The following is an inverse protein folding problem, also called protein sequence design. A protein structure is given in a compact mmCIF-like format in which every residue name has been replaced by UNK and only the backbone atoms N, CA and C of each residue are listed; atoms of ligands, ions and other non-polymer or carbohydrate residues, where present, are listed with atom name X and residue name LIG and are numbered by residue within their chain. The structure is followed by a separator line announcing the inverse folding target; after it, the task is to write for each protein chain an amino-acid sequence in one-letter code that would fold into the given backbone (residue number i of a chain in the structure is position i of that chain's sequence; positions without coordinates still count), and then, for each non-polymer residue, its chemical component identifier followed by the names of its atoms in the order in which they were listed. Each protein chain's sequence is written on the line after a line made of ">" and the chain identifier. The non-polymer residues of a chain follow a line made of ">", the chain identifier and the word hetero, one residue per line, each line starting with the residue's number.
data_IF_938327290582
#
_entry.id   IF_938327290582
#
_cell.length_a   1.000
_cell.length_b   1.000
_cell.length_c   1.000
_cell.angle_alpha   90.00
_cell.angle_beta   90.00
_cell.angle_gamma   90.00
#
_symmetry.space_group_name_H-M   'P 1'
#
loop_
_entity.id
_entity.type
_entity.pdbx_description
1 polymer ?
#
# COMPACT_ATOMS: atom_id res chain seq x y z
N UNK A 1 -4.55 -4.21 -17.11
CA UNK A 1 -5.53 -3.15 -16.40
C UNK A 1 -5.65 -2.05 -17.03
N UNK A 2 -4.99 -1.31 -18.38
CA UNK A 2 -4.70 0.37 -18.52
C UNK A 2 -5.84 0.52 -18.88
N UNK A 3 -6.90 -0.57 -19.61
CA UNK A 3 -8.59 -0.10 -19.83
C UNK A 3 -9.18 -0.25 -18.39
N UNK A 4 -9.13 -0.87 -17.56
CA UNK A 4 -10.24 -1.22 -16.56
C UNK A 4 -11.01 -0.27 -15.48
N UNK A 5 -12.01 -0.25 -15.49
CA UNK A 5 -12.56 1.11 -14.13
C UNK A 5 -11.80 1.13 -12.93
N UNK A 6 -11.36 1.70 -12.79
CA UNK A 6 -10.59 2.58 -11.61
C UNK A 6 -11.09 1.77 -10.39
N UNK A 7 -12.12 2.02 -10.03
CA UNK A 7 -12.96 0.88 -8.70
C UNK A 7 -12.67 -0.53 -8.89
N UNK A 8 -12.35 -1.17 -10.02
CA UNK A 8 -12.37 -2.14 -10.08
C UNK A 8 -11.07 -2.90 -9.83
N UNK A 9 -10.08 -2.28 -10.43
CA UNK A 9 -8.34 -2.28 -10.54
C UNK A 9 -8.18 -2.31 -8.68
N UNK A 10 -8.66 -1.54 -7.69
CA UNK A 10 -8.85 -0.94 -6.59
C UNK A 10 -9.35 -2.05 -5.98
N UNK A 11 -10.61 -2.35 -5.58
CA UNK A 11 -11.37 -3.89 -5.17
C UNK A 11 -10.61 -5.10 -5.55
N UNK A 12 -10.24 -5.32 -6.59
CA UNK A 12 -9.66 -6.57 -7.06
C UNK A 12 -8.13 -6.85 -6.58
N UNK A 13 -7.69 -5.55 -6.15
CA UNK A 13 -6.11 -5.53 -5.41
C UNK A 13 -6.79 -5.67 -3.43
N UNK A 14 -7.40 -5.11 -3.48
CA UNK A 14 -8.01 -5.07 -2.07
C UNK A 14 -8.07 -7.15 -1.35
N UNK A 15 -9.29 -7.83 -2.77
CA UNK A 15 -9.75 -8.53 -2.36
C UNK A 15 -8.40 -9.63 -2.57
N UNK A 16 -7.32 -9.65 -3.31
CA UNK A 16 -6.32 -10.21 -3.21
C UNK A 16 -5.26 -10.20 -2.37
N UNK A 17 -4.95 -8.95 -1.69
CA UNK A 17 -4.27 -8.61 -0.53
C UNK A 17 -4.94 -9.13 0.39
N UNK A 18 -6.24 -9.58 0.68
CA UNK A 18 -6.59 -10.06 1.89
C UNK A 18 -6.57 -11.67 1.54
N UNK A 19 -6.07 -12.20 0.78
CA UNK A 19 -6.12 -13.99 0.82
C UNK A 19 -5.02 -14.19 1.20
N UNK A 20 -3.73 -13.64 0.90
CA UNK A 20 -2.47 -14.05 2.62
C UNK A 20 -3.25 -14.34 4.11
N UNK A 21 -4.46 -13.51 4.57
CA UNK A 21 -4.18 -13.91 5.29
C UNK A 21 -5.69 -14.61 5.68
N UNK A 22 -5.93 -15.31 4.83
CA UNK A 22 -7.08 -16.58 5.23
C UNK A 22 -6.11 -17.71 5.22
N UNK A 23 -4.82 -17.68 5.10
CA UNK A 23 -4.33 -19.05 4.91
C UNK A 23 -2.83 -19.11 6.31
N UNK A 24 -2.90 -20.08 6.77
CA UNK A 24 -1.65 -20.07 8.02
C UNK A 24 -0.58 -20.84 7.47
N UNK A 25 -0.84 -22.12 6.66
CA UNK A 25 0.04 -22.62 6.04
C UNK A 25 0.79 -22.15 4.95
N UNK A 26 2.20 -22.35 4.91
CA UNK A 26 3.51 -21.87 4.06
C UNK A 26 3.60 -22.43 2.46
N UNK A 27 2.75 -23.37 2.57
CA UNK A 27 2.81 -24.20 1.35
C UNK A 27 1.63 -23.65 0.18
N UNK A 28 0.68 -23.16 0.68
CA UNK A 28 -0.78 -22.21 0.54
C UNK A 28 -0.17 -21.11 -0.05
N UNK A 29 0.67 -20.15 0.92
CA UNK A 29 1.39 -19.05 0.67
C UNK A 29 2.14 -19.02 -0.14
N UNK A 30 3.10 -19.85 -0.84
CA UNK A 30 4.07 -20.37 -2.00
C UNK A 30 3.01 -20.75 -3.24
N UNK A 31 2.30 -21.20 -2.94
CA UNK A 31 1.35 -21.23 -4.37
C UNK A 31 0.76 -20.50 -4.85
N UNK A 32 -0.07 -19.15 -3.64
CA UNK A 32 -0.31 -17.81 -4.01
C UNK A 32 0.69 -16.84 -4.56
N UNK A 33 1.78 -16.99 -4.05
CA UNK A 33 3.53 -16.26 -4.71
C UNK A 33 3.03 -16.73 -5.50
N UNK A 34 3.06 -17.82 -6.08
CA UNK A 34 3.81 -18.10 -7.98
C UNK A 34 2.50 -17.63 -8.54
N UNK A 35 1.16 -18.19 -7.79
CA UNK A 35 0.07 -17.09 -8.89
C UNK A 35 0.32 -16.05 -9.31
N UNK A 36 0.28 -15.25 -7.97
CA UNK A 36 0.48 -13.60 -8.12
C UNK A 36 2.11 -13.34 -9.20
N UNK A 37 2.88 -13.97 -9.01
CA UNK A 37 3.95 -14.08 -10.11
C UNK A 37 3.63 -13.91 -11.53
N UNK A 38 2.84 -15.32 -11.28
CA UNK A 38 2.81 -15.67 -13.10
C UNK A 38 1.70 -14.38 -13.56
N UNK A 39 0.30 -13.71 -12.74
CA UNK A 39 -0.61 -12.95 -13.18
C UNK A 39 0.38 -11.68 -13.44
N UNK A 40 1.34 -11.28 -12.41
CA UNK A 40 1.97 -10.37 -12.96
C UNK A 40 2.77 -10.06 -14.29
N UNK A 41 3.45 -11.67 -14.59
CA UNK A 41 3.93 -11.55 -15.33
C UNK A 41 3.73 -11.50 -17.01
N UNK A 42 2.26 -11.82 -16.95
CA UNK A 42 1.37 -11.83 -17.97
C UNK A 42 0.69 -10.62 -18.70
N UNK A 43 0.65 -9.46 -17.07
CA UNK A 43 0.51 -8.09 -17.42
C UNK A 43 1.52 -6.77 -17.50
N UNK A 44 2.46 -7.68 -17.47
CA UNK A 44 3.62 -7.12 -17.90
C UNK A 44 4.42 -6.35 -16.53
N UNK A 45 5.87 -6.77 -16.83
CA UNK A 45 7.09 -6.38 -15.31
C UNK A 45 8.07 -4.70 -15.64
N UNK A 46 8.06 -3.98 -15.01
CA UNK A 46 8.44 -2.92 -15.09
C UNK A 46 9.97 -3.28 -14.47
N UNK A 47 10.84 -3.11 -14.64
CA UNK A 47 12.29 -2.96 -14.56
C UNK A 47 12.69 -2.38 -12.87
N UNK A 48 11.73 -0.86 -12.62
CA UNK A 48 12.02 -0.55 -11.48
C UNK A 48 10.81 -0.89 -10.65
N UNK A 49 9.98 -1.54 -10.84
CA UNK A 49 9.52 -2.81 -10.11
C UNK A 49 10.02 -3.77 -8.85
N UNK A 50 10.81 -4.53 -10.29
CA UNK A 50 11.39 -5.67 -9.43
C UNK A 50 12.67 -4.80 -8.74
N UNK A 51 12.97 -3.97 -8.77
CA UNK A 51 14.10 -3.52 -8.08
C UNK A 51 13.41 -2.97 -6.45
N UNK A 52 12.37 -2.30 -6.94
CA UNK A 52 11.32 -1.81 -5.67
C UNK A 52 11.10 -3.39 -4.76
N UNK A 53 10.46 -4.30 -5.22
CA UNK A 53 10.11 -5.50 -4.38
C UNK A 53 11.64 -5.95 -4.25
N UNK A 54 12.71 -6.27 -4.55
CA UNK A 54 13.40 -6.83 -4.30
C UNK A 54 14.04 -6.45 -2.87
N UNK A 55 14.01 -4.79 -2.96
CA UNK A 55 14.69 -3.73 -1.48
C UNK A 55 13.61 -4.19 -0.58
N UNK A 56 12.18 -4.09 -1.11
CA UNK A 56 11.22 -3.87 0.15
C UNK A 56 10.09 -5.00 0.45
N UNK A 57 9.99 -5.89 -0.54
CA UNK A 57 9.41 -7.36 -0.53
C UNK A 57 10.33 -8.83 0.64
N UNK A 58 11.47 -8.47 -0.54
CA UNK A 58 12.32 -9.98 -0.17
C UNK A 58 13.08 -9.34 1.32
N UNK A 59 13.39 -7.83 1.46
CA UNK A 59 14.02 -7.70 2.62
C UNK A 59 13.17 -7.38 3.92
N UNK A 60 12.25 -7.04 3.74
CA UNK A 60 10.66 -7.04 4.82
C UNK A 60 10.74 -8.41 5.15
N UNK A 61 10.09 -9.48 3.87
CA UNK A 61 10.07 -10.69 3.96
C UNK A 61 10.90 -11.13 5.11
N UNK A 62 12.37 -10.99 5.28
CA UNK A 62 13.78 -11.78 5.70
C UNK A 62 13.35 -11.60 7.27
N UNK A 63 13.22 -9.91 7.13
CA UNK A 63 13.22 -9.48 8.56
C UNK A 63 12.29 -9.90 9.78
N UNK A 64 10.78 -9.78 8.63
CA UNK A 64 9.68 -10.91 9.63
C UNK A 64 9.93 -11.87 9.94
N UNK A 65 10.92 -13.14 9.47
CA UNK A 65 10.96 -14.48 9.63
C UNK A 65 11.69 -14.30 10.19
N UNK A 66 12.65 -13.58 10.52
CA UNK A 66 13.90 -13.57 11.67
C UNK A 66 13.34 -12.72 12.98
N UNK A 67 12.46 -11.82 13.27
CA UNK A 67 11.59 -11.19 13.81
C UNK A 67 10.54 -12.13 14.70
N UNK A 68 10.16 -12.95 13.97
CA UNK A 68 9.03 -14.02 14.41
C UNK A 68 9.69 -15.21 15.14
N UNK A 69 10.72 -15.95 14.28
CA UNK A 69 10.94 -16.63 14.66
C UNK A 69 11.07 -17.08 16.08
N UNK A 70 11.81 -16.28 17.17
CA UNK A 70 12.09 -15.98 18.74
C UNK A 70 10.64 -16.43 19.30
N UNK A 71 9.94 -15.74 18.68
CA UNK A 71 8.74 -15.60 19.70
C UNK A 71 7.55 -16.73 19.95
N UNK A 72 8.04 -17.72 18.90
CA UNK A 72 6.67 -18.69 19.16
C UNK A 72 7.23 -19.62 20.14
N UNK A 73 6.94 -20.24 20.78
CA UNK A 73 6.96 -21.14 21.90
C UNK A 73 6.54 -22.46 22.26
N UNK A 74 5.59 -22.51 21.00
CA UNK A 74 4.91 -23.77 20.88
C UNK A 74 5.73 -25.15 19.98
N UNK A 75 5.59 -25.75 19.90
CA UNK A 75 6.29 -27.09 19.15
C UNK A 75 7.62 -27.88 20.27
N UNK A 76 8.36 -28.85 19.33
CA UNK A 76 9.43 -29.26 19.70
C UNK A 76 10.87 -28.10 19.89
N UNK A 77 11.57 -28.07 20.97
CA UNK A 77 12.48 -27.09 21.17
C UNK A 77 13.46 -27.66 20.36
N UNK A 78 14.13 -27.15 19.32
CA UNK A 78 15.43 -27.18 18.50
C UNK A 78 16.57 -26.66 19.72
N UNK A 79 16.41 -25.67 19.51
CA UNK A 79 16.76 -25.03 20.49
C UNK A 79 16.51 -23.77 21.71
N UNK A 80 16.93 -24.27 22.82
CA UNK A 80 16.74 -22.97 23.69
C UNK A 80 17.50 -21.93 24.54
N UNK A 81 17.70 -20.72 24.80
CA UNK A 81 18.13 -19.74 25.51
C UNK A 81 17.57 -18.87 26.28
N UNK A 82 18.28 -18.07 27.18
CA UNK A 82 17.55 -17.40 27.98
C UNK A 82 18.01 -15.97 27.56
N UNK A 83 17.43 -15.28 27.70
CA UNK A 83 17.91 -13.32 27.16
C UNK A 83 18.44 -13.11 28.76
N UNK A 84 19.68 -12.73 28.60
CA UNK A 84 19.94 -12.57 30.43
C UNK A 84 19.23 -11.26 31.40
N UNK A 85 19.04 -9.94 30.03
CA UNK A 85 18.14 -8.70 30.38
C UNK A 85 16.97 -8.92 30.77
N UNK A 86 16.21 -9.62 29.81
CA UNK A 86 15.38 -9.58 30.66
C UNK A 86 14.24 -11.01 30.72
N UNK A 87 15.27 -12.22 31.22
CA UNK A 87 14.73 -13.31 31.42
C UNK A 87 13.49 -13.86 30.60
N UNK A 88 13.54 -13.59 29.30
CA UNK A 88 13.07 -13.98 28.40
C UNK A 88 13.20 -15.40 27.81
N UNK A 89 12.34 -16.66 28.08
CA UNK A 89 13.06 -17.86 27.10
C UNK A 89 12.88 -17.52 25.42
N UNK A 90 14.39 -17.68 24.76
CA UNK A 90 13.91 -17.68 23.65
C UNK A 90 14.15 -19.24 22.86
N UNK A 91 13.15 -19.46 22.23
CA UNK A 91 13.41 -20.94 21.56
C UNK A 91 12.90 -20.76 20.12
N UNK A 92 13.82 -21.85 19.58
CA UNK A 92 13.51 -21.66 18.10
C UNK A 92 12.57 -23.24 18.10
N UNK A 93 11.65 -23.75 18.04
CA UNK A 93 10.65 -24.59 17.52
C UNK A 93 10.45 -24.95 15.86
N UNK A 94 10.10 -25.79 15.96
CA UNK A 94 9.87 -27.02 14.28
C UNK A 94 8.61 -25.82 14.17
N UNK A 95 7.35 -25.12 15.20
CA UNK A 95 6.29 -24.76 14.91
C UNK A 95 6.38 -23.48 14.40
N UNK A 96 7.40 -22.87 15.24
CA UNK A 96 8.20 -21.68 15.12
C UNK A 96 8.49 -21.09 14.00
N UNK A 97 9.16 -22.32 13.36
CA UNK A 97 10.15 -21.82 12.15
C UNK A 97 9.29 -22.07 11.15
N UNK A 98 7.98 -22.98 11.12
CA UNK A 98 6.96 -22.80 9.89
C UNK A 98 5.81 -21.53 9.91
N UNK A 99 5.53 -20.72 11.21
CA UNK A 99 5.02 -20.08 11.36
C UNK A 99 5.75 -18.34 11.02
N UNK A 100 7.25 -18.30 11.48
CA UNK A 100 8.12 -16.89 10.95
C UNK A 100 8.04 -17.40 9.37
N UNK A 101 8.07 -18.49 9.05
CA UNK A 101 8.13 -18.55 7.24
C UNK A 101 6.76 -18.24 6.56
N UNK A 102 5.75 -18.57 7.21
CA UNK A 102 4.21 -18.13 6.70
C UNK A 102 4.17 -16.58 7.06
N UNK A 103 4.32 -15.91 8.17
CA UNK A 103 4.80 -14.44 7.97
C UNK A 103 5.59 -13.66 7.04
N UNK A 104 6.54 -14.40 6.53
CA UNK A 104 7.73 -13.51 6.11
C UNK A 104 7.02 -14.19 4.58
N UNK A 105 6.31 -15.17 4.22
CA UNK A 105 5.75 -15.59 2.64
C UNK A 105 4.72 -14.51 3.06
N UNK A 106 4.05 -14.21 3.62
CA UNK A 106 2.37 -13.27 3.55
C UNK A 106 2.90 -11.76 3.38
N UNK A 107 3.99 -11.39 4.12
CA UNK A 107 4.45 -10.36 3.89
C UNK A 107 4.75 -9.96 2.11
N UNK A 108 5.71 -10.96 1.75
CA UNK A 108 5.94 -11.20 0.64
C UNK A 108 4.75 -10.88 -0.44
N UNK A 109 3.62 -11.79 -0.40
CA UNK A 109 2.87 -11.89 -1.34
C UNK A 109 2.17 -10.37 -0.98
N UNK A 110 1.70 -9.52 0.03
CA UNK A 110 1.33 -8.59 -0.23
C UNK A 110 1.93 -7.11 -0.50
N UNK A 111 3.41 -7.39 -0.15
CA UNK A 111 3.93 -6.67 -0.90
C UNK A 111 4.83 -6.31 -2.60
N UNK A 112 4.56 -7.61 -2.89
CA UNK A 112 4.18 -7.73 -4.16
C UNK A 112 3.12 -7.20 -5.06
N UNK A 113 2.38 -7.32 -4.45
CA UNK A 113 0.63 -6.88 -4.94
C UNK A 113 0.48 -5.39 -5.15
N UNK A 114 1.21 -4.98 -3.49
CA UNK A 114 1.32 -3.66 -3.45
C UNK A 114 2.03 -3.00 -4.50
N UNK A 115 2.93 -3.30 -4.41
CA UNK A 115 4.25 -2.67 -5.53
C UNK A 115 4.00 -2.62 -7.07
N UNK A 116 2.74 -3.98 -7.29
CA UNK A 116 2.33 -3.98 -9.06
C UNK A 116 1.00 -2.84 -9.00
N UNK A 117 0.45 -2.83 -7.86
CA UNK A 117 -1.04 -1.83 -7.98
C UNK A 117 -0.63 -0.33 -7.96
N UNK A 118 0.68 0.35 -7.09
CA UNK A 118 1.56 1.39 -6.90
C UNK A 118 2.19 1.90 -8.66
N UNK A 119 2.51 0.73 -9.03
CA UNK A 119 3.58 1.13 -9.90
C UNK A 119 2.20 1.18 -11.30
N UNK A 120 1.50 0.38 -11.42
CA UNK A 120 0.44 0.50 -12.64
C UNK A 120 -0.75 1.36 -12.41
N UNK A 121 -0.78 1.86 -11.55
CA UNK A 121 -2.09 2.45 -10.89
C UNK A 121 -2.07 4.08 -10.98
N UNK A 122 -2.27 4.97 -11.73
CA UNK A 122 -2.20 6.42 -11.42
C UNK A 122 -2.88 6.94 -10.44
N UNK A 123 -1.59 7.92 -9.66
CA UNK A 123 -3.12 8.40 -8.11
C UNK A 123 -4.48 9.05 -9.08
N UNK A 124 -4.38 9.68 -9.92
CA UNK A 124 -5.66 10.03 -10.20
C UNK A 124 -6.86 9.30 -10.54
N UNK A 125 -6.31 7.63 -11.16
CA UNK A 125 -7.32 6.55 -11.06
C UNK A 125 -7.31 6.25 -9.62
N UNK A 126 -6.40 5.98 -8.50
CA UNK A 126 -7.09 6.01 -7.12
C UNK A 126 -8.22 6.87 -6.77
N UNK A 127 -7.90 8.18 -7.34
CA UNK A 127 -9.14 9.16 -6.50
C UNK A 127 -10.48 9.15 -7.28
N UNK A 128 -10.36 8.51 -8.55
CA UNK A 128 -11.52 8.23 -8.77
C UNK A 128 -12.13 6.67 -9.30
N UNK A 129 -11.24 5.97 -7.98
CA UNK A 129 -11.34 4.49 -7.83
C UNK A 129 -12.48 4.55 -6.72
N UNK A 130 -11.77 5.32 -5.47
CA UNK A 130 -12.40 5.54 -4.47
C UNK A 130 -13.61 5.94 -4.58
N UNK A 131 -14.28 7.45 -5.51
CA UNK A 131 -15.43 7.27 -5.68
C UNK A 131 -16.31 6.29 -6.52
N UNK A 132 -16.19 5.19 -7.00
CA UNK A 132 -16.66 4.70 -7.76
C UNK A 132 -16.75 3.31 -6.08
N UNK A 133 -16.34 3.48 -5.31
CA UNK A 133 -16.49 2.62 -4.60
C UNK A 133 -17.80 2.97 -3.09
N UNK A 134 -18.16 4.63 -2.95
CA UNK A 134 -18.77 5.16 -2.56
C UNK A 134 -18.96 6.54 -1.89
N UNK A 135 -17.25 6.47 -2.04
CA UNK A 135 -16.45 8.00 -1.06
C UNK A 135 -16.89 9.19 -1.52
N UNK A 136 -17.53 9.94 -1.09
CA UNK A 136 -18.53 11.39 -1.34
C UNK A 136 -17.25 11.92 -2.55
N UNK A 137 -18.34 12.71 -3.18
CA UNK A 137 -17.12 13.29 -4.50
C UNK A 137 -16.47 14.41 -3.81
N UNK A 138 -16.94 14.85 -2.42
CA UNK A 138 -16.59 15.96 -2.08
C UNK A 138 -14.52 15.64 -1.65
N UNK A 139 -14.36 14.36 -1.34
CA UNK A 139 -12.84 13.43 -1.03
C UNK A 139 -12.85 12.90 -1.67
N UNK A 140 -12.89 12.09 -2.88
CA UNK A 140 -12.58 11.89 -4.24
C UNK A 140 -11.65 13.16 -5.04
N UNK A 141 -12.37 13.75 -4.75
CA UNK A 141 -12.37 15.12 -5.68
C UNK A 141 -10.85 16.30 -4.49
N UNK A 142 -11.10 16.49 -3.73
CA UNK A 142 -9.57 16.38 -2.77
C UNK A 142 -8.42 16.09 -3.10
N UNK A 143 -8.75 14.84 -3.04
CA UNK A 143 -7.64 13.65 -3.34
C UNK A 143 -6.93 14.20 -4.97
N UNK A 144 -8.02 14.27 -5.66
CA UNK A 144 -7.45 14.27 -6.98
C UNK A 144 -6.62 15.80 -7.25
N UNK A 145 -7.57 16.77 -6.57
CA UNK A 145 -6.45 18.24 -6.13
C UNK A 145 -4.93 17.99 -5.49
N UNK A 146 -4.98 17.00 -4.55
CA UNK A 146 -3.63 16.98 -3.94
C UNK A 146 -2.82 16.14 -5.00
N UNK A 147 -3.49 15.40 -5.48
CA UNK A 147 -2.31 15.01 -6.43
C UNK A 147 -1.78 16.03 -7.16
N UNK A 148 -2.75 16.72 -7.96
CA UNK A 148 -2.24 17.58 -8.97
C UNK A 148 -1.16 19.08 -8.43
N UNK A 149 -1.61 19.00 -7.24
CA UNK A 149 -0.91 19.86 -6.25
C UNK A 149 0.69 19.74 -6.19
N UNK A 150 1.17 18.07 -5.84
CA UNK A 150 2.37 17.28 -5.56
C UNK A 150 3.34 18.19 -6.52
N UNK A 151 3.15 18.19 -8.09
CA UNK A 151 4.09 18.60 -8.36
C UNK A 151 4.37 20.16 -9.06
N UNK A 152 3.13 20.85 -8.80
CA UNK A 152 3.14 22.43 -8.58
C UNK A 152 3.87 22.74 -7.30
N UNK A 153 3.95 22.52 -6.04
CA UNK A 153 4.22 22.97 -5.01
C UNK A 153 6.11 22.31 -5.11
N UNK A 154 6.26 21.20 -5.61
CA UNK A 154 7.49 20.79 -6.35
C UNK A 154 8.68 21.70 -6.81
N UNK A 155 7.81 22.10 -8.17
CA UNK A 155 7.99 23.35 -9.03
C UNK A 155 8.27 24.23 -8.14
N UNK A 156 7.42 25.04 -7.11
CA UNK A 156 7.49 26.21 -6.34
C UNK A 156 9.06 26.06 -5.37
N UNK A 157 9.17 24.76 -4.79
CA UNK A 157 10.06 24.40 -3.46
C UNK A 157 11.84 24.85 -4.33
N UNK A 158 11.56 24.32 -6.24
CA UNK A 158 12.70 24.55 -6.57
C UNK A 158 13.38 25.70 -7.04
N UNK A 159 12.37 27.13 -7.56
CA UNK A 159 12.43 28.33 -7.49
C UNK A 159 13.06 28.74 -6.52
N UNK A 160 11.73 28.79 -5.34
CA UNK A 160 12.24 29.45 -4.07
C UNK A 160 13.87 29.20 -4.12
N UNK A 161 13.83 27.81 -3.81
CA UNK A 161 15.22 27.49 -3.24
C UNK A 161 16.20 28.14 -4.33
N UNK A 162 16.29 28.16 -4.87
CA UNK A 162 17.18 28.79 -6.43
C UNK A 162 17.72 30.36 -5.77
N UNK A 163 16.25 30.97 -5.86
CA UNK A 163 16.14 32.33 -5.25
C UNK A 163 17.14 32.47 -3.98
N UNK A 164 17.04 31.64 -3.35
CA UNK A 164 17.67 31.81 -1.88
C UNK A 164 18.94 31.61 -2.34
N UNK A 165 19.55 30.66 -2.90
CA UNK A 165 20.66 30.42 -3.41
C UNK A 165 21.50 31.46 -4.11
N UNK A 166 20.42 32.33 -4.47
CA UNK A 166 21.45 33.48 -5.45
C UNK A 166 21.61 34.44 -4.21
N UNK A 167 20.78 34.54 -2.91
CA UNK A 167 20.73 35.28 -1.78
C UNK A 167 21.82 34.59 -1.03
N UNK A 168 22.87 33.94 -1.02
CA UNK A 168 23.77 33.13 -0.37
C UNK A 168 23.83 32.53 0.34
N UNK A 169 22.70 31.19 0.21
CA UNK A 169 21.95 30.47 1.17
C UNK A 169 22.41 29.58 0.34
N UNK A 170 23.50 28.52 1.63
CA UNK A 170 23.92 27.40 1.48
C UNK A 170 22.86 26.58 1.86
N UNK A 171 22.10 25.59 1.28
CA UNK A 171 21.69 24.28 2.10
C UNK A 171 22.39 23.23 2.70
N UNK A 172 23.72 23.27 2.11
CA UNK A 172 24.74 21.60 2.51
C UNK A 172 25.26 21.66 4.15
N UNK A 173 25.57 23.06 4.33
CA UNK A 173 27.13 23.34 5.12
C UNK A 173 26.14 24.34 6.31
N UNK A 174 26.52 23.68 7.59
CA UNK A 174 26.12 24.25 9.10
C UNK A 174 25.18 23.08 10.30
N UNK A 175 25.71 23.67 11.02
CA UNK A 175 24.85 22.35 12.51
C UNK A 175 23.29 22.01 11.95
N UNK A 176 22.64 21.01 12.87
CA UNK A 176 21.74 20.82 12.95
C UNK A 176 20.57 22.15 13.07
N UNK A 177 20.84 22.76 13.92
CA UNK A 177 20.16 23.87 14.13
C UNK A 177 20.04 25.30 13.17
N UNK A 178 21.09 25.09 12.46
CA UNK A 178 21.35 26.28 11.61
C UNK A 178 20.62 25.64 10.07
N UNK A 179 20.48 24.08 9.90
CA UNK A 179 19.71 23.45 8.72
C UNK A 179 18.01 23.61 8.96
N UNK A 180 17.95 23.73 10.35
CA UNK A 180 16.16 24.05 10.60
C UNK A 180 15.91 25.39 10.28
N UNK A 181 16.68 26.37 10.42
CA UNK A 181 16.54 27.64 10.09
C UNK A 181 16.64 27.81 8.93
N UNK A 182 17.52 27.33 8.38
CA UNK A 182 17.48 27.61 6.59
C UNK A 182 16.02 26.99 5.83
N UNK A 183 16.02 25.55 6.69
CA UNK A 183 14.16 25.48 6.24
C UNK A 183 13.44 26.00 6.18
N UNK A 184 13.43 26.95 7.49
CA UNK A 184 12.43 27.81 7.55
C UNK A 184 12.53 29.18 6.53
N UNK A 185 13.46 29.41 5.96
CA UNK A 185 13.67 30.44 5.06
C UNK A 185 12.92 29.62 3.50
N UNK A 186 12.83 28.30 3.38
CA UNK A 186 12.44 28.03 2.80
C UNK A 186 10.61 27.74 2.20
N UNK A 187 10.33 27.59 4.05
CA UNK A 187 9.00 26.83 3.95
C UNK A 187 7.83 28.55 4.11
N UNK A 188 8.66 29.21 4.95
CA UNK A 188 7.86 30.72 5.08
C UNK A 188 7.05 31.18 3.57
N UNK A 189 7.90 31.15 2.27
CA UNK A 189 7.56 31.83 1.30
C UNK A 189 6.48 30.33 0.64
N UNK A 190 6.60 29.25 0.77
CA UNK A 190 5.89 28.15 0.08
C UNK A 190 4.50 28.32 0.58
N UNK A 191 4.71 28.10 1.98
CA UNK A 191 3.51 28.50 2.52
C UNK A 191 2.49 29.78 2.28
N UNK A 192 2.83 30.49 1.88
CA UNK A 192 2.43 32.36 1.68
C UNK A 192 2.00 31.81 0.08
N UNK A 193 2.78 31.28 -0.67
CA UNK A 193 2.68 31.11 -2.16
C UNK A 193 1.33 29.99 -2.25
N UNK A 194 1.08 29.18 -0.98
CA UNK A 194 0.20 27.79 -1.63
C UNK A 194 -1.24 28.80 -1.01
N UNK A 195 -0.97 29.32 0.31
CA UNK A 195 -2.43 30.16 0.71
C UNK A 195 -2.62 31.18 -0.40
N UNK A 196 -1.78 32.14 -1.03
CA UNK A 196 -2.61 32.48 -2.29
C UNK A 196 -3.44 31.60 -3.46
N UNK A 197 -2.75 30.12 -3.91
CA UNK A 197 -3.02 29.54 -4.53
C UNK A 197 -4.32 28.69 -4.07
N UNK A 198 -4.27 28.75 -2.64
CA UNK A 198 -5.92 28.05 -2.14
C UNK A 198 -6.94 29.20 -2.29
N UNK A 199 -6.64 30.80 -2.04
CA UNK A 199 -7.72 31.10 -2.59
C UNK A 199 -8.28 31.56 -3.83
N UNK A 200 -7.18 31.24 -4.88
CA UNK A 200 -7.57 31.26 -6.23
C UNK A 200 -8.63 30.13 -6.58
N UNK A 201 -8.16 28.66 -5.67
CA UNK A 201 -9.07 27.88 -6.58
C UNK A 201 -10.02 27.70 -5.52
N UNK A 202 -10.27 28.36 -4.50
CA UNK A 202 -11.48 28.36 -3.65
C UNK A 202 -12.29 29.35 -4.59
N UNK A 203 -12.38 30.63 -4.69
CA UNK A 203 -12.83 31.59 -5.70
C UNK A 203 -13.12 30.74 -7.21
N UNK A 204 -12.23 30.12 -7.99
CA UNK A 204 -12.82 29.25 -9.07
C UNK A 204 -13.87 28.03 -8.85
N UNK A 205 -13.50 27.36 -7.59
CA UNK A 205 -14.60 26.53 -7.61
C UNK A 205 -15.95 27.35 -7.41
N UNK A 206 -16.11 28.00 -5.84
CA UNK A 206 -17.30 29.11 -5.92
C UNK A 206 -17.99 29.67 -7.48
N UNK A 207 -17.30 30.29 -8.25
CA UNK A 207 -17.72 30.71 -9.30
C UNK A 207 -18.10 29.75 -10.36
N UNK A 208 -17.68 28.91 -10.21
CA UNK A 208 -18.18 27.19 -10.98
C UNK A 208 -19.40 26.89 -10.43
N UNK A 209 -19.65 27.03 -9.43
CA UNK A 209 -21.35 26.69 -8.52
C UNK A 209 -20.73 25.47 -7.78
N UNK A 210 -19.72 24.93 -7.45
CA UNK A 210 -19.21 23.92 -6.60
C UNK A 210 -20.05 23.24 -5.15
N UNK A 211 -20.32 24.53 -4.59
CA UNK A 211 -21.09 24.58 -2.96
C UNK A 211 -22.70 24.08 -3.72
N UNK A 212 -23.47 24.17 -4.78
CA UNK A 212 -24.49 23.90 -5.87
C UNK A 212 -24.62 22.80 -6.21
N UNK A 213 -23.33 21.68 -6.14
CA UNK A 213 -23.52 20.73 -6.73
C UNK A 213 -24.90 19.85 -5.81
N UNK A 214 -25.29 19.13 -7.19
CA UNK A 214 -26.14 17.60 -6.43
C UNK A 214 -25.13 16.33 -6.10
N UNK A 215 -26.04 15.46 -5.37
CA UNK A 215 -25.54 14.23 -4.73
C UNK A 215 -24.93 13.47 -5.89
N UNK A 216 -25.86 12.99 -7.36
CA UNK A 216 -25.12 13.12 -8.46
C UNK A 216 -24.38 13.17 -9.71
N UNK A 217 -23.57 14.22 -8.76
CA UNK A 217 -22.06 15.03 -9.35
C UNK A 217 -21.06 14.15 -9.65
N UNK A 218 -20.68 14.28 -10.87
CA UNK A 218 -19.75 12.68 -11.95
C UNK A 218 -18.31 13.34 -12.08
N UNK A 219 -17.16 12.35 -11.87
CA UNK A 219 -15.81 12.80 -12.97
C UNK A 219 -16.70 12.67 -14.32
N UNK A 220 -15.99 14.24 -15.04
CA UNK A 220 -16.26 14.03 -16.55
C UNK A 220 -15.61 12.93 -17.16
N UNK A 221 -14.42 12.12 -17.27
CA UNK A 221 -13.94 11.03 -17.51
C UNK A 221 -13.97 9.75 -16.59
N UNK A 222 -15.45 9.55 -16.06
CA UNK A 222 -15.51 8.72 -15.33
C UNK A 222 -15.72 7.36 -16.88
N UNK A 223 -14.79 6.11 -16.36
CA UNK A 223 -15.35 4.99 -17.45
C UNK A 223 -16.37 4.56 -17.05
N UNK A 224 -16.95 3.72 -17.87
CA UNK A 224 -18.47 2.73 -17.43
C UNK A 224 -18.25 1.49 -16.92
N UNK A 225 -18.51 0.65 -16.03
CA UNK A 225 -18.19 -0.61 -15.16
C UNK A 225 -18.82 -1.31 -17.07
N UNK A 226 -17.80 -2.64 -16.37
CA UNK A 226 -17.85 -3.80 -18.16
C UNK A 226 -18.44 -4.95 -17.46
N UNK A 227 -19.25 -5.51 -17.92
CA UNK A 227 -20.01 -6.55 -17.26
C UNK A 227 -19.38 -7.66 -17.01
N UNK A 228 -18.08 -7.75 -17.65
CA UNK A 228 -17.26 -8.37 -17.17
C UNK A 228 -16.54 -8.42 -16.03
N UNK A 229 -16.42 -6.90 -15.43
CA UNK A 229 -15.51 -6.48 -14.51
C UNK A 229 -16.44 -7.25 -13.41
N UNK A 230 -17.57 -6.48 -13.26
CA UNK A 230 -18.51 -6.62 -12.34
C UNK A 230 -18.44 -8.17 -12.12
N UNK A 231 -18.73 -9.30 -13.37
CA UNK A 231 -18.69 -10.78 -13.21
C UNK A 231 -17.31 -11.43 -12.57
N UNK A 232 -15.86 -10.54 -12.47
CA UNK A 232 -14.84 -11.32 -12.51
C UNK A 232 -14.81 -11.18 -10.35
N UNK A 233 -15.77 -9.71 -10.52
CA UNK A 233 -15.72 -9.60 -8.91
C UNK A 233 -16.51 -10.29 -7.87
N UNK A 234 -17.49 -10.07 -8.64
CA UNK A 234 -18.73 -11.45 -7.74
C UNK A 234 -18.05 -12.59 -7.69
N UNK A 235 -17.20 -13.14 -8.84
CA UNK A 235 -17.00 -14.23 -8.75
C UNK A 235 -15.69 -14.93 -7.88
N UNK A 236 -15.08 -13.62 -7.91
CA UNK A 236 -13.43 -13.11 -6.66
C UNK A 236 -14.07 -13.26 -5.17
N UNK A 237 -15.09 -12.23 -5.23
CA UNK A 237 -15.54 -12.48 -3.78
C UNK A 237 -16.30 -13.59 -3.00
N UNK A 238 -17.00 -14.35 -4.09
CA UNK A 238 -17.64 -15.86 -3.90
C UNK A 238 -16.46 -17.28 -3.49
N UNK A 239 -15.73 -16.57 -4.07
CA UNK A 239 -14.08 -17.36 -4.01
C UNK A 239 -13.87 -17.03 -2.36
N UNK A 240 -13.37 -15.76 -2.09
CA UNK A 240 -12.61 -15.77 -1.08
C UNK A 240 -13.87 -15.64 0.36
N UNK A 241 -15.01 -16.03 -0.05
CA UNK A 241 -16.35 -15.81 0.92
C UNK A 241 -16.43 -17.23 0.98
N UNK A 242 -16.54 -18.06 0.49
CA UNK A 242 -16.34 -19.50 0.21
C UNK A 242 -15.14 -20.47 1.15
N UNK A 243 -13.92 -19.47 0.27
CA UNK A 243 -12.49 -20.22 1.23
C UNK A 243 -12.66 -20.25 2.72
N UNK A 244 -12.81 -18.28 3.13
CA UNK A 244 -13.34 -18.31 4.65
C UNK A 244 -14.04 -19.06 5.29
N UNK A 245 -15.57 -19.21 4.65
CA UNK A 245 -16.64 -20.23 5.47
C UNK A 245 -16.03 -21.62 5.38
N UNK A 246 -15.21 -21.98 4.35
CA UNK A 246 -14.42 -23.68 4.76
C UNK A 246 -13.35 -23.48 5.38
N UNK A 247 -12.61 -22.98 5.58
CA UNK A 247 -11.73 -22.65 6.44
C UNK A 247 -12.10 -22.22 7.83
N UNK A 248 -13.37 -21.98 8.04
CA UNK A 248 -14.26 -21.77 9.73
C UNK A 248 -14.43 -23.57 9.86
N UNK A 249 -15.49 -23.98 9.19
CA UNK A 249 -15.98 -25.23 9.21
C UNK A 249 -15.00 -25.87 9.55
N UNK A 250 -13.37 -26.15 8.94
CA UNK A 250 -12.59 -27.36 8.81
C UNK A 250 -11.21 -26.94 9.24
N UNK A 251 -11.13 -25.89 10.76
CA UNK A 251 -10.08 -25.68 11.50
C UNK A 251 -9.09 -26.28 11.56
N UNK A 252 -9.13 -27.73 11.23
CA UNK A 252 -8.12 -28.54 11.14
C UNK A 252 -7.56 -29.25 9.79
N UNK A 253 -8.04 -28.83 9.06
CA UNK A 253 -7.41 -29.01 7.72
C UNK A 253 -7.31 -28.12 6.81
N UNK A 254 -7.67 -26.85 7.04
CA UNK A 254 -7.68 -25.23 5.76
C UNK A 254 -6.85 -24.51 6.57
N UNK A 255 -5.94 -24.35 6.51
CA UNK A 255 -4.62 -23.29 6.85
C UNK A 255 -3.97 -23.70 8.37
N UNK A 256 -4.57 -24.42 9.21
CA UNK A 256 -3.32 -24.94 10.13
C UNK A 256 -2.07 -25.62 9.93
N UNK A 257 -0.95 -25.12 10.48
CA UNK A 257 0.12 -25.73 10.15
C UNK A 257 0.62 -27.09 10.68
N UNK A 258 0.12 -27.93 11.58
CA UNK A 258 0.06 -28.60 12.19
C UNK A 258 -1.77 -29.53 12.90
N UNK A 259 -2.31 -30.28 12.39
CA UNK A 259 -3.44 -30.52 13.27
C UNK A 259 -3.05 -31.16 14.13
N UNK A 260 -3.78 -30.74 15.48
CA UNK A 260 -3.56 -30.89 16.97
C UNK A 260 -2.64 -30.76 17.08
N UNK A 261 -1.71 -29.80 17.06
CA UNK A 261 -1.28 -29.01 18.01
C UNK A 261 -1.76 -27.40 18.47
N UNK A 262 -2.48 -27.48 18.88
CA UNK A 262 -2.89 -25.82 18.89
C UNK A 262 -3.31 -25.98 20.90
#
# INVERSE_FOLDING_TARGET
>A
MRNAHPSYALLVFVLLGLLPFLFQDPRALIILLVINIALIAKLGWERSMIKAYVLVGVIGSCFAVITWLPFTNVGTPYWSSTIPLIHYPVQITDVGVLWALGMGLRLANVALLSMYYVFTTSPREIAMGLRGIGVPFSISYLLSLIFRFIPLVKNDLAIIREAQMVRGMSTSEGNVSERIRKYSYLLVPLIFNSLKRVQLIANALDAKGFRMRNSQHRFYRSKRWKKTEVLTLVVGVCIVAALFYIARLHPDHIGVLIPGRI
#
